data_IF_631075239544
#
_entry.id   IF_631075239544
#
_cell.length_a   1.000
_cell.length_b   1.000
_cell.length_c   1.000
_cell.angle_alpha   90.00
_cell.angle_beta   90.00
_cell.angle_gamma   90.00
#
_symmetry.space_group_name_H-M   'P 1'
#
loop_
_entity.id
_entity.type
_entity.pdbx_description
1 polymer ?
#
# COMPACT_ATOMS: atom_id res chain seq x y z
N UNK A 1 3.26 19.35 -37.22
CA UNK A 1 2.52 19.02 -36.28
C UNK A 1 3.27 17.74 -35.62
N UNK A 2 4.24 18.04 -34.99
CA UNK A 2 5.06 16.75 -34.18
C UNK A 2 3.31 15.88 -33.44
N UNK A 3 2.68 14.90 -33.77
CA UNK A 3 2.26 13.62 -33.63
C UNK A 3 3.15 13.71 -31.91
N UNK A 4 2.29 14.17 -31.08
CA UNK A 4 2.82 13.49 -29.35
C UNK A 4 3.12 11.83 -29.09
N UNK A 5 4.09 11.45 -29.39
CA UNK A 5 3.76 9.97 -29.02
C UNK A 5 2.96 9.63 -27.87
N UNK A 6 2.15 8.86 -27.99
CA UNK A 6 1.15 8.21 -26.97
C UNK A 6 2.15 7.73 -25.65
N UNK A 7 1.61 7.69 -24.75
CA UNK A 7 1.85 7.45 -23.70
C UNK A 7 1.59 5.89 -23.68
N UNK A 8 3.26 5.03 -22.80
CA UNK A 8 3.00 3.83 -23.17
C UNK A 8 1.94 3.16 -22.32
N UNK A 9 1.16 1.81 -22.79
CA UNK A 9 0.34 1.25 -22.30
C UNK A 9 0.07 1.05 -20.71
N UNK A 10 1.22 0.77 -20.56
CA UNK A 10 1.41 0.13 -19.02
C UNK A 10 1.03 1.17 -18.46
N UNK A 11 1.47 2.45 -18.78
CA UNK A 11 0.77 2.94 -17.96
C UNK A 11 -0.16 3.42 -17.04
N UNK A 12 -1.70 3.34 -17.79
CA UNK A 12 -2.85 3.08 -17.32
C UNK A 12 -3.49 2.49 -16.58
N UNK A 13 -2.24 0.79 -16.10
CA UNK A 13 -2.60 -0.10 -15.14
C UNK A 13 -1.54 0.90 -14.20
N UNK A 14 -0.69 1.53 -14.24
CA UNK A 14 -0.11 2.25 -12.82
C UNK A 14 -0.94 2.96 -12.16
N UNK A 15 -1.69 3.70 -12.93
CA UNK A 15 -2.09 4.86 -12.42
C UNK A 15 -3.58 4.42 -11.99
N UNK A 16 -4.00 3.52 -12.48
CA UNK A 16 -5.29 3.17 -11.98
C UNK A 16 -4.92 2.18 -10.72
N UNK A 17 -4.11 1.59 -10.42
CA UNK A 17 -3.18 1.23 -9.40
C UNK A 17 -3.50 1.88 -8.12
N UNK A 18 -2.87 3.04 -8.51
CA UNK A 18 -2.64 4.65 -7.71
C UNK A 18 -3.63 5.15 -7.52
N UNK A 19 -5.14 5.14 -8.45
CA UNK A 19 -6.28 5.81 -7.70
C UNK A 19 -6.62 4.75 -6.38
N UNK A 20 -6.73 3.46 -6.59
CA UNK A 20 -7.22 2.68 -5.84
C UNK A 20 -6.58 2.31 -4.50
N UNK A 21 -4.99 2.63 -4.39
CA UNK A 21 -4.43 2.79 -3.42
C UNK A 21 -4.67 3.64 -2.24
N UNK A 22 -4.73 5.33 -3.23
CA UNK A 22 -5.26 6.13 -2.47
C UNK A 22 -6.71 6.45 -2.06
N UNK A 23 -7.47 5.78 -2.71
CA UNK A 23 -8.67 5.42 -2.06
C UNK A 23 -8.89 4.29 -0.92
N UNK A 24 -8.00 3.46 -1.19
CA UNK A 24 -8.01 2.32 -0.14
C UNK A 24 -7.05 3.28 1.30
N UNK A 25 -6.31 4.02 1.17
CA UNK A 25 -5.61 4.18 2.03
C UNK A 25 -6.06 5.87 3.00
N UNK A 26 -6.16 6.73 1.69
CA UNK A 26 -7.31 8.26 2.64
C UNK A 26 -8.70 7.43 3.04
N UNK A 27 -9.62 6.93 2.94
CA UNK A 27 -10.20 6.01 3.32
C UNK A 27 -10.60 5.43 4.26
N UNK A 28 -9.48 4.82 4.17
CA UNK A 28 -9.44 4.28 6.04
C UNK A 28 -8.92 4.65 6.87
N UNK A 29 -7.40 6.34 6.26
CA UNK A 29 -6.91 6.94 7.57
C UNK A 29 -8.22 7.89 7.63
N UNK A 30 -9.43 8.37 7.39
CA UNK A 30 -10.19 9.16 7.51
C UNK A 30 -11.20 8.50 8.51
N UNK A 31 -11.74 6.93 8.41
CA UNK A 31 -12.00 6.44 9.29
C UNK A 31 -11.66 5.85 10.26
N UNK A 32 -10.06 5.87 10.47
CA UNK A 32 -9.52 5.22 11.79
C UNK A 32 -9.68 6.45 13.20
N UNK A 33 -9.32 7.69 12.72
CA UNK A 33 -9.35 8.29 13.87
C UNK A 33 -10.53 8.14 14.36
N UNK A 34 -11.56 8.40 13.94
CA UNK A 34 -13.06 8.35 14.29
C UNK A 34 -13.32 7.08 15.04
N UNK A 35 -12.97 5.99 13.86
CA UNK A 35 -13.22 4.57 14.64
C UNK A 35 -12.69 4.79 16.40
N UNK A 36 -11.38 5.01 16.70
CA UNK A 36 -10.60 4.87 17.71
C UNK A 36 -11.60 5.46 18.60
N UNK A 37 -12.11 7.03 18.46
CA UNK A 37 -12.51 8.00 19.32
C UNK A 37 -14.54 7.68 19.43
N UNK A 38 -14.65 7.13 18.42
CA UNK A 38 -16.32 7.02 18.42
C UNK A 38 -16.61 5.78 18.99
N UNK A 39 -16.00 4.63 18.30
CA UNK A 39 -15.92 3.37 17.77
C UNK A 39 -15.78 2.83 19.46
N UNK A 40 -14.19 2.71 19.74
CA UNK A 40 -13.19 2.37 20.48
C UNK A 40 -13.48 2.53 22.07
N UNK A 41 -13.88 3.91 22.22
CA UNK A 41 -14.26 4.78 23.04
C UNK A 41 -12.44 4.72 23.47
N UNK A 42 -11.37 5.23 22.70
CA UNK A 42 -10.09 5.37 23.47
C UNK A 42 -10.13 6.92 23.34
N UNK A 43 -9.53 7.56 24.64
CA UNK A 43 -9.62 8.66 25.06
C UNK A 43 -8.84 9.23 23.98
N UNK A 44 -8.96 10.87 23.85
CA UNK A 44 -8.04 11.65 22.76
C UNK A 44 -7.05 11.61 22.84
N UNK A 45 -6.03 11.55 23.74
CA UNK A 45 -4.70 11.43 23.80
C UNK A 45 -4.38 10.16 23.24
N UNK A 46 -4.51 9.05 23.40
CA UNK A 46 -3.96 7.65 22.98
C UNK A 46 -4.70 7.59 21.76
N UNK A 47 -5.74 7.78 21.72
CA UNK A 47 -6.49 7.79 19.78
C UNK A 47 -5.29 8.98 19.05
N UNK A 48 -4.70 9.62 19.30
CA UNK A 48 -3.88 10.86 18.77
C UNK A 48 -2.86 10.09 18.73
N UNK A 49 -2.27 9.33 19.77
CA UNK A 49 -1.08 8.95 19.93
C UNK A 49 -0.70 7.94 19.10
N UNK A 50 -1.98 6.94 18.98
CA UNK A 50 -1.54 5.85 18.23
C UNK A 50 -1.87 6.35 16.64
N UNK A 51 -2.51 7.25 16.45
CA UNK A 51 -2.48 7.71 14.99
C UNK A 51 -1.35 8.40 14.52
N UNK A 52 -0.59 9.05 15.42
CA UNK A 52 0.61 9.72 15.11
C UNK A 52 1.84 8.46 15.27
N UNK A 53 1.81 7.16 16.06
CA UNK A 53 2.51 6.38 15.58
C UNK A 53 2.31 5.54 14.02
N UNK A 54 1.08 5.40 14.19
CA UNK A 54 0.93 4.84 12.77
C UNK A 54 1.58 5.64 11.90
N UNK A 55 0.69 6.89 11.23
CA UNK A 55 1.28 8.26 10.52
C UNK A 55 3.05 8.03 10.52
N UNK A 56 3.63 8.00 11.30
CA UNK A 56 5.51 8.15 11.81
C UNK A 56 5.70 6.61 10.96
N UNK A 57 5.01 5.26 10.98
CA UNK A 57 5.76 4.21 10.86
C UNK A 57 5.27 4.39 8.83
N UNK A 58 4.29 4.74 8.28
CA UNK A 58 3.88 4.66 7.24
C UNK A 58 4.88 5.41 6.49
N UNK A 59 5.29 6.81 6.90
CA UNK A 59 6.29 7.44 6.23
C UNK A 59 7.87 6.95 6.41
N UNK A 60 8.12 5.50 7.34
CA UNK A 60 9.94 5.45 7.25
C UNK A 60 9.51 3.89 6.75
N UNK A 61 8.41 3.07 6.83
CA UNK A 61 8.73 1.64 6.04
C UNK A 61 9.37 1.51 4.38
N UNK A 62 8.78 3.14 3.74
CA UNK A 62 9.48 2.75 2.55
C UNK A 62 10.44 2.96 2.55
N UNK A 63 11.30 3.45 2.92
CA UNK A 63 13.11 3.06 2.64
C UNK A 63 13.18 2.09 3.24
N UNK A 64 12.70 0.95 4.48
CA UNK A 64 12.90 -0.16 4.32
C UNK A 64 12.33 -1.35 3.04
N UNK A 65 11.37 -1.27 2.38
CA UNK A 65 10.58 -1.31 1.24
C UNK A 65 10.93 -1.02 0.04
N UNK A 66 11.96 -0.24 -0.42
CA UNK A 66 12.92 0.35 -1.61
C UNK A 66 13.79 -1.00 -1.10
N UNK A 67 14.92 -0.28 -0.19
CA UNK A 67 15.75 -1.52 -0.14
C UNK A 67 15.77 -2.87 0.01
N UNK A 68 14.30 -3.61 0.05
CA UNK A 68 14.38 -4.55 -0.04
C UNK A 68 13.76 -4.75 -1.99
N UNK A 69 12.94 -3.95 -2.37
CA UNK A 69 12.73 -4.03 -3.88
C UNK A 69 13.90 -4.36 -4.66
N UNK A 70 14.69 -3.45 -4.63
CA UNK A 70 16.04 -2.87 -5.38
C UNK A 70 17.20 -4.26 -4.83
N UNK A 71 17.44 -5.24 -3.41
CA UNK A 71 18.10 -6.48 -3.49
C UNK A 71 17.62 -7.39 -3.64
N UNK A 72 16.18 -7.19 -3.09
CA UNK A 72 15.64 -9.02 -3.32
C UNK A 72 14.42 -9.08 -4.44
N UNK A 73 13.57 -7.93 -4.40
CA UNK A 73 12.11 -8.56 -5.01
C UNK A 73 12.14 -8.22 -6.15
N UNK A 74 12.84 -6.42 -6.91
CA UNK A 74 12.22 -6.11 -7.93
C UNK A 74 10.87 -5.11 -7.60
N UNK A 75 11.14 -3.82 -8.24
CA UNK A 75 9.74 -2.84 -7.83
C UNK A 75 8.55 -3.66 -8.72
N UNK A 76 8.25 -4.52 -9.08
CA UNK A 76 6.78 -5.10 -9.71
C UNK A 76 6.31 -5.77 -8.58
N UNK A 77 7.09 -6.85 -8.14
CA UNK A 77 6.98 -7.76 -7.12
C UNK A 77 6.88 -7.24 -5.46
N UNK A 78 7.55 -5.95 -5.23
CA UNK A 78 7.26 -5.21 -4.05
C UNK A 78 5.70 -4.20 -4.06
N UNK A 79 5.27 -3.63 -5.71
CA UNK A 79 4.17 -2.99 -5.77
C UNK A 79 3.05 -4.14 -5.30
N UNK A 80 3.24 -5.32 -5.98
CA UNK A 80 2.29 -6.69 -5.50
C UNK A 80 1.60 -6.93 -4.46
N UNK A 81 2.93 -7.46 -4.11
CA UNK A 81 2.58 -7.56 -2.39
C UNK A 81 2.20 -6.96 -1.59
N UNK A 82 3.03 -5.75 -1.97
CA UNK A 82 2.60 -4.33 -0.98
C UNK A 82 1.35 -4.18 -0.63
N UNK A 83 0.79 -4.05 -2.13
CA UNK A 83 -1.12 -4.07 -2.66
C UNK A 83 -1.91 -5.27 -2.45
N UNK A 84 -1.42 -6.38 -2.12
CA UNK A 84 -1.94 -7.85 -1.25
C UNK A 84 -2.05 -7.53 0.18
N UNK A 85 -1.00 -7.08 0.97
CA UNK A 85 -0.96 -7.03 2.32
C UNK A 85 -1.58 -5.87 2.75
N UNK A 86 -2.29 -4.58 1.85
CA UNK A 86 -2.58 -3.56 2.49
C UNK A 86 -4.23 -4.17 2.05
N UNK A 87 -4.44 -4.74 1.16
CA UNK A 87 -5.76 -5.32 0.96
C UNK A 87 -6.10 -5.77 2.00
N UNK A 88 -5.33 -7.37 2.52
CA UNK A 88 -5.52 -7.95 3.55
C UNK A 88 -5.53 -7.25 5.11
N UNK A 89 -4.32 -5.69 5.28
CA UNK A 89 -4.70 -5.27 6.22
C UNK A 89 -6.23 -4.57 6.42
N UNK A 90 -6.59 -3.81 5.56
CA UNK A 90 -8.09 -3.80 5.50
C UNK A 90 -9.23 -4.40 6.47
N UNK A 91 -8.86 -5.82 5.55
CA UNK A 91 -10.21 -6.60 5.49
C UNK A 91 -9.72 -7.04 7.39
N UNK A 92 -8.30 -7.62 7.89
CA UNK A 92 -8.32 -7.35 9.57
C UNK A 92 -8.92 -6.49 10.15
N UNK A 93 -8.59 -5.09 9.54
CA UNK A 93 -9.00 -3.85 10.21
C UNK A 93 -11.16 -4.08 10.71
N UNK A 94 -11.22 -4.36 9.65
CA UNK A 94 -12.95 -4.71 9.87
C UNK A 94 -13.36 -6.08 10.68
N UNK A 95 -11.62 -6.68 10.68
CA UNK A 95 -12.77 -7.43 11.79
C UNK A 95 -12.37 -6.95 13.33
N UNK A 96 -11.57 -6.11 13.40
CA UNK A 96 -10.97 -5.75 14.70
C UNK A 96 -12.09 -4.97 15.69
N UNK A 97 -14.04 -4.61 15.12
CA UNK A 97 -14.90 -4.82 16.25
C UNK A 97 -15.09 -5.90 16.76
N UNK A 98 -14.91 -7.28 16.16
CA UNK A 98 -14.89 -8.69 16.87
C UNK A 98 -13.84 -8.48 18.39
N UNK A 99 -12.45 -8.10 18.27
CA UNK A 99 -11.65 -8.28 18.91
C UNK A 99 -10.63 -7.32 18.31
N UNK A 100 -9.99 -6.25 19.97
CA UNK A 100 -8.89 -5.08 19.71
C UNK A 100 -8.17 -5.20 19.22
N UNK A 101 -7.13 -7.15 19.34
CA UNK A 101 -6.12 -7.18 19.26
C UNK A 101 -6.02 -6.86 17.39
N UNK A 102 -7.37 -7.16 16.68
CA UNK A 102 -6.76 -7.33 15.28
C UNK A 102 -6.73 -5.74 14.56
N UNK A 103 -7.09 -4.77 15.68
CA UNK A 103 -6.78 -3.13 15.32
C UNK A 103 -5.23 -3.15 15.06
N UNK A 104 -4.31 -3.47 16.22
CA UNK A 104 -2.56 -3.70 15.87
C UNK A 104 -2.03 -4.21 15.20
N UNK A 105 -2.88 -5.78 14.56
CA UNK A 105 -1.99 -6.57 13.50
C UNK A 105 -2.65 -5.80 12.37
N UNK A 106 -3.79 -5.29 12.07
CA UNK A 106 -4.42 -4.59 10.82
C UNK A 106 -3.23 -3.68 10.34
N UNK A 107 -3.13 -2.40 11.43
CA UNK A 107 -2.34 -1.51 11.31
C UNK A 107 -0.72 -1.86 10.85
N UNK A 108 -0.03 -2.76 11.28
CA UNK A 108 1.33 -3.18 11.04
C UNK A 108 1.01 -4.47 9.94
N UNK A 109 0.24 -4.90 9.34
CA UNK A 109 0.19 -5.51 8.18
C UNK A 109 0.28 -4.18 6.96
N UNK A 110 -0.54 -2.97 7.58
CA UNK A 110 -1.08 -1.97 6.54
C UNK A 110 0.48 -1.31 6.03
N UNK A 111 0.86 -1.12 7.53
CA UNK A 111 2.60 -0.47 7.35
C UNK A 111 3.47 -0.91 6.68
N UNK A 112 3.28 -2.11 6.66
CA UNK A 112 4.60 -2.92 5.85
C UNK A 112 4.20 -3.04 4.56
N UNK A 113 2.62 -3.62 3.98
CA UNK A 113 2.12 -3.32 2.65
C UNK A 113 2.54 -1.45 2.01
N UNK A 114 2.43 -0.60 2.77
CA UNK A 114 2.47 0.39 2.36
C UNK A 114 3.97 1.07 1.87
N UNK A 115 4.81 0.44 3.02
CA UNK A 115 6.48 0.35 2.96
C UNK A 115 6.43 0.35 1.35
N UNK A 116 6.27 -1.51 1.32
CA UNK A 116 6.38 -2.11 -0.15
C UNK A 116 6.02 -1.27 -1.12
N UNK A 117 4.68 -0.73 -1.22
CA UNK A 117 4.45 -0.21 -2.42
C UNK A 117 4.76 0.91 -2.49
N UNK A 118 4.72 1.90 -1.58
CA UNK A 118 5.07 3.01 -1.68
C UNK A 118 5.95 4.02 -2.71
N UNK A 119 7.33 3.66 -2.36
CA UNK A 119 8.34 3.64 -3.19
C UNK A 119 8.29 3.66 -4.16
N UNK A 120 7.99 1.88 -4.50
CA UNK A 120 8.34 1.40 -5.63
C UNK A 120 7.34 1.55 -6.99
N UNK A 121 6.14 1.99 -6.03
CA UNK A 121 5.05 2.30 -7.52
C UNK A 121 5.52 3.25 -8.73
N UNK A 122 6.64 4.38 -7.83
CA UNK A 122 6.94 5.76 -8.62
C UNK A 122 8.29 4.90 -9.36
N UNK A 123 9.18 4.06 -8.78
CA UNK A 123 10.22 3.86 -9.73
C UNK A 123 9.67 2.86 -11.29
N UNK A 124 8.59 1.64 -10.22
CA UNK A 124 7.49 0.77 -11.38
C UNK A 124 7.59 2.04 -12.71
N UNK A 125 6.69 2.85 -12.57
CA UNK A 125 6.48 4.00 -13.11
C UNK A 125 7.36 4.79 -13.71
N UNK A 126 8.49 4.82 -13.48
CA UNK A 126 10.28 5.53 -13.99
C UNK A 126 10.53 4.24 -14.80
N UNK A 127 10.32 3.32 -14.81
CA UNK A 127 11.25 2.06 -15.40
C UNK A 127 10.25 1.85 -17.06
N UNK A 128 9.12 2.66 -17.31
CA UNK A 128 8.31 2.50 -18.54
C UNK A 128 8.81 3.49 -19.37
N UNK A 129 10.19 4.37 -19.08
CA UNK A 129 10.58 5.34 -19.78
C UNK A 129 12.12 4.98 -20.17
N UNK A 130 12.33 5.34 -21.06
CA UNK A 130 14.35 5.98 -21.41
C UNK A 130 14.61 7.42 -20.75
N UNK A 131 15.70 6.99 -19.97
CA UNK A 131 15.88 8.64 -19.22
C UNK A 131 15.55 9.79 -19.53
N UNK A 132 15.55 10.00 -21.07
CA UNK A 132 15.28 11.32 -21.63
C UNK A 132 14.16 11.21 -23.01
N UNK A 133 12.96 10.38 -22.24
CA UNK A 133 11.97 9.75 -22.93
C UNK A 133 11.14 11.64 -22.67
N UNK A 134 10.76 12.31 -23.05
CA UNK A 134 10.07 13.71 -23.20
C UNK A 134 8.52 13.53 -22.36
N UNK A 135 8.24 11.94 -22.84
CA UNK A 135 6.65 11.88 -22.33
C UNK A 135 6.94 11.10 -20.25
N UNK A 136 8.15 11.07 -20.01
CA UNK A 136 8.23 10.80 -18.53
C UNK A 136 7.61 12.08 -18.02
N UNK A 137 7.67 12.93 -17.80
CA UNK A 137 7.13 13.87 -16.64
C UNK A 137 5.89 13.95 -16.59
N UNK A 138 5.46 14.01 -17.91
CA UNK A 138 3.57 13.80 -18.34
C UNK A 138 3.38 12.89 -17.47
N UNK A 139 4.12 11.28 -17.85
CA UNK A 139 3.61 10.23 -16.42
C UNK A 139 3.24 10.35 -15.34
N UNK A 140 4.23 10.68 -14.75
CA UNK A 140 4.55 11.52 -13.29
C UNK A 140 3.86 12.47 -12.75
N UNK A 141 3.48 13.15 -14.04
CA UNK A 141 1.80 14.24 -13.58
C UNK A 141 0.70 13.41 -13.90
N UNK A 142 0.30 12.39 -14.42
CA UNK A 142 -0.42 11.78 -14.43
C UNK A 142 -0.76 10.57 -13.24
N UNK A 143 0.07 10.14 -12.81
CA UNK A 143 0.55 9.46 -11.18
C UNK A 143 -0.20 10.42 -10.05
N UNK A 144 0.40 11.39 -10.09
CA UNK A 144 0.34 12.49 -8.88
C UNK A 144 -1.28 13.07 -8.86
N UNK A 145 -1.90 13.49 -10.34
CA UNK A 145 -3.29 13.58 -10.55
C UNK A 145 -4.15 12.74 -10.42
N UNK A 146 -3.88 11.28 -11.07
CA UNK A 146 -4.70 10.24 -10.45
C UNK A 146 -4.82 9.76 -8.81
N UNK A 147 -3.66 9.93 -7.95
CA UNK A 147 -3.92 10.07 -6.87
C UNK A 147 -4.76 10.67 -6.14
N UNK A 148 -4.31 12.08 -6.27
CA UNK A 148 -5.29 13.11 -5.85
C UNK A 148 -7.01 12.93 -6.30
N UNK A 149 -7.24 12.24 -7.14
CA UNK A 149 -8.98 11.82 -7.73
C UNK A 149 -9.34 10.93 -6.32
N UNK A 150 -8.44 9.71 -6.23
CA UNK A 150 -8.46 8.95 -5.01
C UNK A 150 -8.72 9.31 -3.60
N UNK A 151 -7.79 10.23 -3.40
CA UNK A 151 -7.89 10.82 -2.32
C UNK A 151 -8.97 12.05 -1.63
N UNK A 152 -9.70 12.10 -2.80
CA UNK A 152 -11.29 13.21 -2.43
C UNK A 152 -12.01 12.28 -2.67
N UNK A 153 -12.21 11.35 -3.51
CA UNK A 153 -13.83 10.48 -3.50
C UNK A 153 -13.51 9.66 -2.43
N UNK A 154 -12.55 8.82 -1.78
CA UNK A 154 -12.14 7.97 -0.60
C UNK A 154 -12.98 8.50 0.89
N UNK A 155 -12.47 9.60 1.31
CA UNK A 155 -13.12 10.27 2.67
C UNK A 155 -14.74 9.91 2.38
N UNK A 156 -15.48 10.58 1.31
CA UNK A 156 -16.90 10.25 1.01
C UNK A 156 -17.44 9.02 1.18
N UNK A 157 -16.97 8.43 -0.17
CA UNK A 157 -17.71 7.06 0.04
C UNK A 157 -17.35 5.84 0.93
N UNK A 158 -16.28 6.15 1.78
CA UNK A 158 -16.07 4.89 2.80
C UNK A 158 -17.02 5.79 3.90
N UNK A 159 -16.84 7.12 4.24
CA UNK A 159 -17.74 7.43 5.29
C UNK A 159 -19.24 7.32 5.16
N UNK A 160 -19.25 7.38 4.05
CA UNK A 160 -20.95 7.02 4.06
C UNK A 160 -21.35 5.62 4.15
N UNK A 161 -20.29 5.10 3.46
CA UNK A 161 -20.81 3.14 3.61
C UNK A 161 -20.76 3.12 5.36
N UNK A 162 -19.60 3.70 5.66
CA UNK A 162 -19.83 3.52 7.49
C UNK A 162 -20.92 4.36 8.13
N UNK A 163 -21.35 5.28 7.90
CA UNK A 163 -22.69 5.94 8.44
C UNK A 163 -23.80 5.27 8.37
N UNK A 164 -23.97 4.69 6.93
CA UNK A 164 -25.32 3.70 6.49
C UNK A 164 -25.33 2.08 7.29
N UNK A 165 -23.76 1.92 7.13
CA UNK A 165 -23.87 0.54 7.44
C UNK A 165 -23.40 0.35 8.89
N UNK A 166 -21.95 -0.17 8.24
CA UNK A 166 -20.43 -0.04 9.84
C UNK A 166 -19.38 0.04 9.51
N UNK A 167 -18.77 0.13 10.89
CA UNK A 167 -17.01 0.67 10.67
C UNK A 167 -16.57 -0.41 9.85
N UNK A 168 -16.80 -1.74 9.85
CA UNK A 168 -16.54 -2.88 9.23
C UNK A 168 -16.72 -2.83 7.90
N UNK A 169 -18.21 -2.36 7.34
CA UNK A 169 -18.24 -1.86 5.85
C UNK A 169 -17.64 -0.89 5.39
N UNK A 170 -17.25 0.15 5.82
CA UNK A 170 -16.38 1.28 5.99
C UNK A 170 -14.98 0.98 5.23
N UNK A 171 -14.28 0.05 6.07
CA UNK A 171 -12.54 -0.70 6.03
C UNK A 171 -12.95 -1.48 4.92
N UNK A 172 -14.26 -2.72 4.51
CA UNK A 172 -13.94 -3.29 3.87
C UNK A 172 -14.10 -2.91 2.46
N UNK A 173 -14.99 -1.50 2.31
CA UNK A 173 -14.84 -0.84 0.97
C UNK A 173 -13.83 -0.22 0.58
N UNK A 174 -12.60 0.21 1.50
CA UNK A 174 -11.04 0.11 1.09
C UNK A 174 -10.62 -1.16 0.84
N UNK A 175 -10.37 -1.92 1.34
CA UNK A 175 -10.41 -3.52 0.72
C UNK A 175 -10.51 -3.31 -0.39
N UNK A 176 -11.64 -3.65 -0.84
CA UNK A 176 -12.31 -3.92 -2.41
C UNK A 176 -11.62 -2.91 -3.23
N UNK A 177 -11.55 -1.71 -2.69
CA UNK A 177 -11.11 -0.53 -3.71
C UNK A 177 -9.49 -1.49 -3.56
N UNK A 178 -8.41 -1.39 -2.95
CA UNK A 178 -7.29 -2.41 -3.24
C UNK A 178 -7.45 -3.38 -3.94
N UNK A 179 -7.72 -4.49 -3.92
CA UNK A 179 -8.29 -5.69 -4.54
C UNK A 179 -8.65 -4.97 -5.93
N UNK A 180 -9.69 -4.19 -6.25
CA UNK A 180 -9.47 -3.76 -7.67
C UNK A 180 -8.48 -3.36 -8.15
N UNK A 181 -7.93 -2.40 -7.63
CA UNK A 181 -6.54 -2.25 -8.64
C UNK A 181 -5.72 -2.68 -8.36
N UNK A 182 -5.45 -4.07 -7.58
CA UNK A 182 -4.15 -4.92 -7.80
C UNK A 182 -4.86 -5.97 -9.18
N UNK A 183 -6.29 -6.32 -9.26
CA UNK A 183 -6.45 -7.08 -10.57
C UNK A 183 -6.22 -6.31 -11.45
N UNK A 184 -6.71 -5.11 -11.74
CA UNK A 184 -6.53 -4.14 -12.67
C UNK A 184 -4.56 -4.00 -12.89
N UNK A 185 -4.16 -4.32 -12.02
CA UNK A 185 -2.43 -4.13 -12.43
C UNK A 185 -2.46 -5.57 -12.70
N UNK A 186 -2.43 -6.46 -12.09
CA UNK A 186 -2.37 -7.98 -12.69
C UNK A 186 -3.06 -8.26 -14.38
N UNK A 187 -4.05 -7.79 -14.63
CA UNK A 187 -4.56 -7.96 -16.10
C UNK A 187 -3.66 -7.12 -16.86
N UNK A 188 -3.01 -5.81 -16.28
CA UNK A 188 -2.12 -5.41 -17.60
C UNK A 188 -0.39 -6.21 -17.29
N UNK A 189 -0.70 -7.40 -16.85
CA UNK A 189 0.56 -7.98 -16.31
C UNK A 189 1.60 -7.77 -18.18
N UNK A 190 1.24 -7.95 -19.25
CA UNK A 190 1.26 -8.66 -19.94
C UNK A 190 2.44 -7.21 -20.82
N UNK A 191 2.09 -5.98 -20.46
CA UNK A 191 2.68 -4.87 -20.65
C UNK A 191 3.91 -4.46 -19.81
N UNK A 192 4.41 -5.55 -19.18
CA UNK A 192 5.14 -4.93 -18.44
C UNK A 192 6.34 -5.83 -18.53
N UNK A 193 6.39 -5.98 -19.88
CA UNK A 193 7.52 -7.28 -20.59
C UNK A 193 8.77 -6.70 -20.56
N UNK A 194 8.90 -5.47 -21.35
CA UNK A 194 10.03 -4.69 -21.21
C UNK A 194 10.62 -4.28 -20.14
N UNK A 195 9.56 -3.79 -18.89
CA UNK A 195 10.34 -3.63 -18.06
C UNK A 195 10.83 -4.34 -17.17
N UNK A 196 11.71 -5.92 -17.32
CA UNK A 196 12.16 -6.54 -16.73
C UNK A 196 13.72 -6.31 -16.35
N UNK A 197 13.83 -4.99 -16.21
CA UNK A 197 15.51 -4.26 -15.69
C UNK A 197 15.81 -5.17 -14.43
N UNK A 198 14.90 -6.45 -14.06
CA UNK A 198 15.94 -7.12 -12.99
C UNK A 198 17.44 -7.42 -13.62
N UNK A 199 18.10 -5.98 -12.92
CA UNK A 199 19.40 -5.81 -12.78
C UNK A 199 20.03 -7.40 -12.75
N UNK A 200 20.90 -7.90 -13.68
CA UNK A 200 21.40 -9.22 -13.64
C UNK A 200 22.02 -9.63 -11.81
N UNK A 201 22.62 -8.45 -11.41
CA UNK A 201 22.77 -8.24 -9.72
C UNK A 201 21.15 -8.93 -8.90
N UNK A 202 20.16 -8.34 -9.07
CA UNK A 202 19.12 -8.94 -8.32
C UNK A 202 18.55 -10.68 -8.83
N UNK A 203 18.41 -10.83 -10.38
CA UNK A 203 18.90 -12.38 -10.68
C UNK A 203 19.73 -13.29 -9.59
N UNK A 204 20.98 -12.36 -9.70
CA UNK A 204 22.22 -13.06 -8.81
C UNK A 204 21.58 -13.23 -7.61
N UNK A 205 21.84 -12.09 -7.03
CA UNK A 205 21.12 -12.24 -5.55
C UNK A 205 19.59 -13.13 -5.36
N UNK A 206 19.14 -13.07 -6.20
CA UNK A 206 17.84 -13.84 -6.38
C UNK A 206 18.02 -15.37 -5.81
N UNK A 207 19.08 -15.90 -7.04
CA UNK A 207 19.36 -17.30 -7.10
C UNK A 207 19.99 -17.68 -5.83
N UNK A 208 20.75 -17.06 -4.75
CA UNK A 208 21.44 -16.92 -3.86
C UNK A 208 20.21 -16.77 -2.42
N UNK A 209 19.17 -15.60 -2.49
CA UNK A 209 18.79 -15.92 -1.50
C UNK A 209 17.52 -16.89 -1.10
N UNK A 210 17.01 -16.72 -2.98
CA UNK A 210 15.80 -18.13 -2.71
C UNK A 210 15.86 -18.98 -2.66
N UNK A 211 16.60 -20.01 -2.43
CA UNK A 211 16.83 -21.25 -2.23
C UNK A 211 15.72 -21.73 -1.19
N UNK A 212 15.73 -20.58 -0.10
CA UNK A 212 14.40 -20.33 1.43
C UNK A 212 13.53 -19.21 0.52
N UNK A 213 12.63 -19.54 0.22
CA UNK A 213 11.57 -18.55 -0.03
C UNK A 213 10.11 -18.81 1.58
N UNK A 214 10.89 -19.50 2.34
CA UNK A 214 10.44 -19.35 3.83
C UNK A 214 10.99 -18.02 4.27
N UNK A 215 12.40 -17.79 4.27
CA UNK A 215 13.17 -16.44 4.78
C UNK A 215 11.52 -14.97 4.10
N UNK A 216 11.80 -15.14 3.20
CA UNK A 216 10.32 -14.36 2.56
C UNK A 216 9.05 -14.28 3.15
N UNK A 217 8.52 -15.82 3.44
CA UNK A 217 7.43 -15.19 4.39
C UNK A 217 7.52 -15.47 5.72
N UNK A 218 8.57 -15.81 6.62
CA UNK A 218 8.97 -15.16 7.82
C UNK A 218 9.19 -13.94 7.92
N UNK A 219 9.77 -13.06 7.02
CA UNK A 219 10.24 -11.67 6.53
C UNK A 219 8.34 -10.88 7.01
N UNK A 220 7.47 -11.76 5.82
CA UNK A 220 6.08 -11.18 5.70
C UNK A 220 5.19 -11.01 6.49
N UNK A 221 5.32 -12.45 7.78
CA UNK A 221 4.76 -12.12 8.79
C UNK A 221 5.02 -12.11 9.81
N UNK A 222 6.78 -12.34 10.51
CA UNK A 222 7.68 -12.09 11.32
C UNK A 222 7.33 -10.49 11.64
N UNK A 223 7.62 -9.56 10.23
CA UNK A 223 7.49 -8.28 10.67
C UNK A 223 6.11 -7.31 10.95
N UNK A 224 5.17 -7.91 10.66
CA UNK A 224 4.14 -7.14 10.86
C UNK A 224 3.70 -7.63 12.34
N UNK A 225 3.92 -9.08 13.17
CA UNK A 225 3.75 -9.54 14.21
C UNK A 225 4.65 -8.76 14.97
N UNK A 226 6.06 -8.29 14.72
CA UNK A 226 7.12 -7.40 15.92
C UNK A 226 6.51 -6.38 16.26
N UNK A 227 6.07 -5.73 14.89
CA UNK A 227 5.15 -4.62 14.91
C UNK A 227 4.11 -4.31 15.85
N UNK A 228 3.11 -5.33 15.72
CA UNK A 228 2.01 -5.85 16.71
C UNK A 228 2.57 -5.57 17.98
N UNK A 229 3.67 -6.47 18.04
CA UNK A 229 3.71 -6.58 19.78
C UNK A 229 4.37 -5.38 20.31
N UNK A 230 5.56 -4.82 19.38
CA UNK A 230 6.20 -3.26 19.93
C UNK A 230 4.73 -2.37 20.22
N UNK A 231 3.69 -2.15 19.64
CA UNK A 231 2.51 -1.69 19.59
C UNK A 231 1.53 -1.80 20.70
N UNK A 232 1.72 -3.18 21.09
CA UNK A 232 0.84 -3.76 22.12
C UNK A 232 1.57 -3.96 23.42
N UNK A 233 3.14 -3.74 23.25
CA UNK A 233 3.54 -3.52 24.95
C UNK A 233 3.63 -2.26 25.15
N UNK A 234 3.50 -0.93 24.29
CA UNK A 234 3.57 0.16 24.91
C UNK A 234 2.24 1.17 25.21
N UNK A 235 1.63 0.21 24.64
CA UNK A 235 0.11 1.04 24.84
C UNK A 235 -0.80 -0.42 26.09
N UNK A 236 -0.23 -1.32 26.61
CA UNK A 236 -0.71 -2.47 27.63
C UNK A 236 -0.32 -1.83 29.05
N UNK A 237 -0.02 -0.52 29.34
CA UNK A 237 0.65 -0.34 30.29
C UNK A 237 -0.51 0.48 30.92
N UNK A 238 -1.41 1.16 30.34
CA UNK A 238 -2.19 2.54 30.15
C UNK A 238 -3.76 1.91 30.55
#
# INVERSE_FOLDING_TARGET
>A
MNKQASQPRAIYYVVALQIWEYFSFYGMRALLILYLTNQLKYDDNHAYELFSAYCSLVYVTPILGGYLADKVLGNRMAVMLGAFLMAIGHLVLGASEIAPTFLYLSLAIIVCGYGLFKSNISCLLGELYQPEDPRRDGGFSLLYAAGNIGSIVAPIACGYVQEEYSWAMGFALAAIGMLAGLVIFLCGNRHFTHTTGVNKAVLCARNYLLPNWGWLLILLVAAPLLITVLFWKEWSVY
#
